data_IF_511197552965
#
_entry.id   IF_511197552965
#
_cell.length_a   1.000
_cell.length_b   1.000
_cell.length_c   1.000
_cell.angle_alpha   90.00
_cell.angle_beta   90.00
_cell.angle_gamma   90.00
#
_symmetry.space_group_name_H-M   'P 1'
#
loop_
_entity.id
_entity.type
_entity.pdbx_description
1 polymer ?
#
# COMPACT_ATOMS: atom_id res chain seq x y z
N UNK A 1 -2.57 -13.02 36.81
CA UNK A 1 -4.19 -13.62 36.31
C UNK A 1 -4.65 -13.01 35.01
N UNK A 2 -4.10 -12.78 33.78
CA UNK A 2 -4.45 -13.15 32.85
C UNK A 2 -5.32 -13.05 32.07
N UNK A 3 -5.90 -12.09 31.31
CA UNK A 3 -6.88 -12.08 30.05
C UNK A 3 -5.81 -11.71 29.10
N UNK A 4 -6.15 -13.11 28.52
CA UNK A 4 -4.81 -12.91 27.31
C UNK A 4 -6.27 -13.00 26.04
N UNK A 5 -5.29 -12.50 24.81
CA UNK A 5 -6.67 -12.50 23.52
C UNK A 5 -7.46 -12.12 23.25
N UNK A 6 -6.74 -10.84 21.98
CA UNK A 6 -7.70 -10.75 20.82
C UNK A 6 -6.74 -10.74 19.64
N UNK A 7 -6.51 -11.62 18.82
CA UNK A 7 -5.69 -11.79 17.58
C UNK A 7 -6.55 -11.91 17.08
N UNK A 8 -6.85 -10.81 15.97
CA UNK A 8 -7.25 -10.81 15.14
C UNK A 8 -6.53 -11.37 13.48
N UNK A 9 -6.43 -12.68 13.82
CA UNK A 9 -6.37 -13.06 12.28
C UNK A 9 -7.58 -13.24 11.46
N UNK A 10 -7.31 -12.79 10.75
CA UNK A 10 -8.44 -13.10 9.57
C UNK A 10 -8.64 -14.34 8.78
N UNK A 11 -9.19 -15.38 9.65
CA UNK A 11 -9.15 -16.73 9.25
C UNK A 11 -10.51 -16.80 8.26
N UNK A 12 -10.08 -17.19 7.21
CA UNK A 12 -11.17 -17.56 6.42
C UNK A 12 -11.30 -19.36 6.85
N UNK A 13 -12.65 -19.52 6.38
CA UNK A 13 -13.23 -20.81 7.04
C UNK A 13 -13.25 -22.12 7.01
N UNK A 14 -11.65 -22.12 6.03
CA UNK A 14 -11.09 -23.52 6.04
C UNK A 14 -9.31 -23.23 6.49
N UNK A 15 -9.10 -22.27 7.27
CA UNK A 15 -8.03 -22.91 8.06
C UNK A 15 -7.14 -21.99 7.63
N UNK A 16 -7.08 -21.87 5.91
CA UNK A 16 -5.79 -21.37 5.60
C UNK A 16 -5.86 -19.89 5.40
N UNK A 17 -4.18 -19.64 6.01
CA UNK A 17 -4.05 -17.74 6.18
C UNK A 17 -3.79 -17.31 4.98
N UNK A 18 -4.92 -17.08 4.46
CA UNK A 18 -4.84 -15.79 3.68
C UNK A 18 -4.01 -14.97 3.53
N UNK A 19 -2.69 -14.63 3.15
CA UNK A 19 -1.75 -13.78 3.04
C UNK A 19 -2.48 -12.44 2.43
N UNK A 20 -3.19 -11.77 3.14
CA UNK A 20 -3.53 -10.00 3.21
C UNK A 20 -3.05 -9.52 2.45
N UNK A 21 -2.97 -8.95 0.85
CA UNK A 21 -2.30 -8.16 0.49
C UNK A 21 -2.29 -6.60 1.38
N UNK A 22 -1.08 -5.58 0.98
CA UNK A 22 -0.87 -4.32 1.54
C UNK A 22 -2.43 -3.67 1.52
N UNK A 23 -3.37 -3.64 0.24
CA UNK A 23 -4.74 -3.55 0.44
C UNK A 23 -5.76 -3.69 0.92
N UNK A 24 -5.77 -4.73 1.70
CA UNK A 24 -6.60 -5.17 2.87
C UNK A 24 -5.97 -4.73 4.21
N UNK A 25 -4.80 -4.63 4.26
CA UNK A 25 -4.20 -3.93 5.52
C UNK A 25 -4.56 -2.37 5.24
N UNK A 26 -4.40 -1.68 4.19
CA UNK A 26 -4.48 -0.37 4.12
C UNK A 26 -6.24 -0.37 4.44
N UNK A 27 -7.35 -1.10 3.61
CA UNK A 27 -8.48 -0.89 4.02
C UNK A 27 -8.83 -1.31 5.67
N UNK A 28 -8.12 -2.70 6.22
CA UNK A 28 -8.56 -2.97 7.53
C UNK A 28 -8.36 -1.86 8.45
N UNK A 29 -6.88 -0.95 8.22
CA UNK A 29 -6.19 0.21 8.98
C UNK A 29 -7.21 1.63 8.78
N UNK A 30 -7.66 2.19 7.54
CA UNK A 30 -8.75 3.14 7.59
C UNK A 30 -10.14 2.29 8.48
N UNK A 31 -10.10 1.67 8.59
CA UNK A 31 -11.64 1.08 9.35
C UNK A 31 -11.50 0.36 10.74
N UNK A 32 -10.50 0.32 11.17
CA UNK A 32 -10.27 -0.02 12.61
C UNK A 32 -9.56 1.21 13.73
N UNK A 33 -9.25 2.62 12.61
CA UNK A 33 -8.38 3.14 12.82
C UNK A 33 -6.91 3.04 13.79
N UNK A 34 -6.40 1.67 13.21
CA UNK A 34 -5.34 1.02 13.60
C UNK A 34 -3.93 1.53 12.53
N UNK A 35 -3.16 2.05 13.33
CA UNK A 35 -2.08 2.27 11.94
C UNK A 35 -1.29 1.26 12.17
N UNK A 36 -1.27 1.58 10.52
CA UNK A 36 -0.29 0.07 10.10
C UNK A 36 1.31 -0.19 10.31
N UNK A 37 1.42 -1.03 10.78
CA UNK A 37 2.69 -1.27 11.57
C UNK A 37 4.26 -1.07 10.26
N UNK A 38 4.87 -0.38 10.48
CA UNK A 38 6.13 -0.42 9.62
C UNK A 38 6.78 -1.46 8.96
N UNK A 39 6.65 -2.56 9.96
CA UNK A 39 7.28 -3.74 9.17
C UNK A 39 6.40 -4.23 8.60
N UNK A 40 5.15 -4.18 8.73
CA UNK A 40 3.84 -4.82 7.91
C UNK A 40 3.87 -3.96 6.30
N UNK A 41 3.85 -2.71 6.48
CA UNK A 41 4.33 -2.15 5.24
C UNK A 41 5.39 -2.62 4.41
N UNK A 42 6.56 -2.58 4.90
CA UNK A 42 7.95 -3.10 4.21
C UNK A 42 7.56 -4.41 3.80
N UNK A 43 7.33 -4.94 4.71
CA UNK A 43 7.06 -6.41 4.08
C UNK A 43 6.11 -6.80 2.37
N UNK A 44 4.71 -5.64 3.31
CA UNK A 44 3.90 -6.21 1.91
C UNK A 44 4.72 -5.45 0.45
N UNK A 45 5.54 -4.21 0.33
CA UNK A 45 5.65 -3.27 -0.33
C UNK A 45 7.22 -4.53 -0.72
N UNK A 46 7.40 -4.93 0.08
CA UNK A 46 8.34 -6.01 -0.81
C UNK A 46 8.12 -6.83 -1.75
N UNK A 47 6.63 -7.58 -1.06
CA UNK A 47 5.91 -8.49 -1.76
C UNK A 47 4.87 -8.23 -3.01
N UNK A 48 5.20 -6.46 -2.89
CA UNK A 48 4.82 -5.82 -4.33
C UNK A 48 5.57 -5.67 -5.75
N UNK A 49 6.74 -5.12 -4.81
CA UNK A 49 7.99 -5.22 -5.45
C UNK A 49 8.69 -6.27 -5.66
N UNK A 50 7.90 -7.84 -5.91
CA UNK A 50 8.67 -8.76 -6.23
C UNK A 50 9.73 -9.29 -7.56
N UNK A 51 10.34 -7.79 -8.35
CA UNK A 51 11.04 -7.45 -9.50
C UNK A 51 12.15 -7.11 -8.33
N UNK A 52 13.19 -8.01 -8.58
CA UNK A 52 14.49 -6.98 -8.21
C UNK A 52 15.26 -5.95 -9.18
N UNK A 53 14.76 -6.34 -10.05
CA UNK A 53 15.13 -5.04 -11.11
C UNK A 53 14.29 -3.49 -10.48
N UNK A 54 13.30 -4.00 -10.03
CA UNK A 54 12.79 -2.64 -9.80
C UNK A 54 13.08 -2.14 -8.62
N UNK A 55 13.13 -3.40 -7.55
CA UNK A 55 14.13 -2.69 -6.47
C UNK A 55 15.16 -2.11 -6.55
N UNK A 56 16.20 -2.47 -7.44
CA UNK A 56 17.63 -1.86 -7.53
C UNK A 56 17.54 -0.80 -8.00
N UNK A 57 16.65 -0.28 -8.91
CA UNK A 57 16.19 0.37 -9.67
C UNK A 57 15.81 1.94 -8.90
N UNK A 58 14.53 1.66 -8.04
CA UNK A 58 13.95 2.14 -7.01
C UNK A 58 15.03 2.00 -5.64
N UNK A 59 15.80 1.75 -5.13
CA UNK A 59 16.96 1.90 -4.25
C UNK A 59 17.77 2.78 -4.81
N UNK A 60 18.23 2.58 -6.08
CA UNK A 60 19.23 3.73 -7.00
C UNK A 60 18.32 5.39 -6.66
N UNK A 61 17.55 5.44 -6.94
CA UNK A 61 16.61 6.60 -7.20
C UNK A 61 16.35 7.40 -5.81
N UNK A 62 16.27 6.31 -4.67
CA UNK A 62 15.79 6.97 -3.24
C UNK A 62 17.68 7.35 -3.09
N UNK A 63 18.65 6.49 -3.10
CA UNK A 63 19.63 6.89 -3.00
C UNK A 63 20.55 8.06 -3.48
N UNK A 64 20.22 8.39 -4.70
CA UNK A 64 20.47 9.76 -5.09
C UNK A 64 19.90 10.74 -4.92
N UNK A 65 18.64 10.81 -4.32
CA UNK A 65 17.86 12.11 -3.79
C UNK A 65 17.57 12.48 -2.90
N UNK A 66 17.93 11.25 -2.00
CA UNK A 66 17.78 10.96 -0.02
C UNK A 66 19.40 11.52 0.35
N UNK A 67 20.13 9.97 -0.13
CA UNK A 67 21.29 10.22 0.57
C UNK A 67 21.55 8.70 0.98
N UNK A 68 22.20 8.47 1.59
CA UNK A 68 22.53 7.50 2.58
C UNK A 68 22.53 7.77 3.96
N UNK A 69 22.31 8.87 4.48
CA UNK A 69 22.27 9.70 5.97
C UNK A 69 21.23 8.74 6.70
N UNK A 70 21.26 8.20 7.45
CA UNK A 70 20.19 7.78 8.15
C UNK A 70 20.03 8.82 9.37
N UNK A 71 20.01 10.20 9.06
CA UNK A 71 19.95 10.92 10.32
C UNK A 71 19.64 12.11 9.22
N UNK A 72 19.49 12.69 8.22
CA UNK A 72 19.30 13.77 7.40
C UNK A 72 17.81 13.62 7.87
N UNK A 73 17.00 14.91 7.67
CA UNK A 73 15.67 14.86 8.28
C UNK A 73 15.21 14.98 6.36
N UNK A 74 14.02 13.94 5.99
CA UNK A 74 13.93 13.81 4.50
C UNK A 74 12.66 14.97 4.45
N UNK A 75 12.67 15.78 3.16
CA UNK A 75 11.92 16.96 3.03
C UNK A 75 11.00 16.49 1.70
N UNK A 76 9.95 17.34 2.30
CA UNK A 76 9.12 17.09 1.16
C UNK A 76 9.33 17.38 0.18
N UNK A 77 10.33 17.95 -0.65
CA UNK A 77 11.03 18.85 -2.22
C UNK A 77 11.40 17.57 -2.55
N UNK A 78 12.29 16.68 -1.61
CA UNK A 78 12.79 15.43 -2.00
C UNK A 78 11.96 14.15 -2.45
N UNK A 79 10.64 14.12 -1.59
CA UNK A 79 10.01 13.33 -1.87
C UNK A 79 9.02 13.75 -3.10
N UNK A 80 9.20 14.95 -3.58
CA UNK A 80 8.17 15.11 -4.72
C UNK A 80 9.35 14.74 -5.93
N UNK A 81 10.54 14.51 -5.83
CA UNK A 81 11.38 14.05 -7.07
C UNK A 81 11.59 12.68 -6.96
N UNK A 82 11.34 11.70 -6.12
CA UNK A 82 11.17 10.10 -5.79
C UNK A 82 10.18 9.50 -7.12
N UNK A 83 10.60 10.20 -8.39
CA UNK A 83 9.56 9.85 -9.28
C UNK A 83 9.01 8.29 -9.74
N UNK A 84 10.00 7.83 -9.77
CA UNK A 84 10.20 6.33 -10.23
C UNK A 84 9.24 5.78 -8.70
N UNK A 85 9.49 5.95 -7.79
CA UNK A 85 8.53 5.76 -6.08
C UNK A 85 7.64 5.59 -6.71
N UNK A 86 6.92 7.07 -7.50
CA UNK A 86 5.67 7.46 -7.70
C UNK A 86 4.94 6.59 -8.55
N UNK A 87 5.83 6.17 -9.65
CA UNK A 87 5.15 5.19 -10.75
C UNK A 87 5.08 3.78 -9.89
N UNK A 88 6.10 3.31 -9.54
CA UNK A 88 5.93 1.51 -8.66
C UNK A 88 4.37 1.84 -7.71
N UNK A 89 4.50 3.00 -6.22
CA UNK A 89 2.66 3.22 -5.79
C UNK A 89 2.16 3.26 -6.84
N UNK A 90 2.13 4.24 -7.79
CA UNK A 90 0.54 4.16 -8.75
C UNK A 90 0.33 2.94 -9.84
N UNK A 91 1.47 1.85 -9.64
CA UNK A 91 0.91 0.82 -10.62
C UNK A 91 0.84 -0.33 -9.77
N UNK A 92 1.19 -0.37 -8.18
CA UNK A 92 0.86 -0.89 -7.10
C UNK A 92 -0.80 -0.99 -7.10
N UNK A 93 -1.49 0.44 -7.27
CA UNK A 93 -2.49 0.51 -7.13
C UNK A 93 -3.20 0.25 -7.90
N UNK A 94 -2.41 0.36 -9.73
CA UNK A 94 -3.22 -0.31 -10.85
C UNK A 94 -3.56 -1.98 -10.56
N UNK A 95 -2.33 -2.45 -10.34
CA UNK A 95 -3.09 -3.76 -10.11
C UNK A 95 -3.58 -4.52 -8.58
N UNK A 96 -3.91 -3.48 -8.00
CA UNK A 96 -4.47 -3.63 -6.49
C UNK A 96 -5.43 -2.68 -6.29
N UNK A 97 -6.39 -2.09 -7.09
CA UNK A 97 -7.26 -0.64 -6.92
C UNK A 97 -7.73 -0.73 -5.43
N UNK A 98 -7.56 -0.01 -4.14
CA UNK A 98 -8.21 -0.20 -2.97
C UNK A 98 -9.59 0.42 -3.28
N UNK A 99 -10.47 0.27 -4.01
CA UNK A 99 -11.83 0.25 -4.38
C UNK A 99 -12.16 0.16 -5.55
N UNK A 100 -12.94 -1.42 -5.43
CA UNK A 100 -13.41 -2.09 -6.76
C UNK A 100 -14.70 -1.21 -7.34
N UNK A 101 -15.35 -0.42 -6.87
CA UNK A 101 -16.75 0.02 -7.58
C UNK A 101 -16.73 1.30 -6.94
N UNK A 102 -16.85 2.52 -7.42
CA UNK A 102 -17.83 3.67 -7.67
C UNK A 102 -18.61 3.88 -8.12
N UNK A 103 -19.74 3.28 -7.17
CA UNK A 103 -21.08 3.70 -7.89
C UNK A 103 -21.61 5.29 -7.96
N UNK A 104 -22.28 5.46 -9.04
CA UNK A 104 -22.94 6.47 -9.72
C UNK A 104 -24.30 6.69 -9.12
N UNK A 105 -24.96 7.36 -9.01
CA UNK A 105 -25.90 7.74 -9.01
C UNK A 105 -26.75 8.94 -10.06
N UNK A 106 -27.39 8.45 -10.74
CA UNK A 106 -28.11 9.44 -11.79
C UNK A 106 -29.69 10.58 -11.55
N UNK A 107 -29.10 11.66 -11.47
CA UNK A 107 -30.23 12.54 -10.48
C UNK A 107 -30.89 12.99 -12.05
N UNK A 108 -31.32 12.79 -13.39
CA UNK A 108 -31.99 13.11 -14.31
C UNK A 108 -31.42 12.22 -15.47
N UNK A 109 -32.52 12.37 -16.37
CA UNK A 109 -32.24 11.26 -17.42
C UNK A 109 -30.85 11.69 -18.59
N UNK A 110 -29.95 10.79 -18.61
CA UNK A 110 -28.85 10.80 -18.82
C UNK A 110 -28.71 9.75 -20.20
N UNK A 111 -27.87 9.96 -21.16
CA UNK A 111 -27.22 9.00 -22.25
C UNK A 111 -25.88 8.61 -22.48
N UNK A 112 -25.14 7.57 -22.02
CA UNK A 112 -24.19 7.15 -22.19
C UNK A 112 -23.91 6.40 -23.99
N UNK A 113 -22.93 7.16 -24.11
CA UNK A 113 -22.36 7.77 -25.71
C UNK A 113 -23.36 7.85 -26.77
N UNK A 114 -22.90 7.90 -27.45
CA UNK A 114 -23.73 8.64 -29.02
C UNK A 114 -23.86 7.25 -29.80
#
# INVERSE_FOLDING_TARGET
>A
MSAKEANVQSVSDDGTKRRTALLDMLLGATFNGEGISNEDIREEVANFIQNKEIQQKLYGEIVDIVGTDSKSEITISQINELKYLDMVVKEGLRHYPPGPIVERTIDSDWTIGK
#
